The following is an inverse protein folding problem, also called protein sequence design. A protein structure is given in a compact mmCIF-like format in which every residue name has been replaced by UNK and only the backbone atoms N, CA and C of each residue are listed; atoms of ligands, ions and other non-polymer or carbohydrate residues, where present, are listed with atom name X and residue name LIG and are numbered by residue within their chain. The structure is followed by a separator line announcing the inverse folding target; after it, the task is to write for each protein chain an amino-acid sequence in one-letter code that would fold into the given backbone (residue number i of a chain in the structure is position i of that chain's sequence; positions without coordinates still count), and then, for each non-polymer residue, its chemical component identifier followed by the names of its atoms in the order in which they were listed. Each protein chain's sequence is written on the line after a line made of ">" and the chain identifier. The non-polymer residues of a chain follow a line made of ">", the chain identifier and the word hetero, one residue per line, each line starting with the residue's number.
data_IF_237018838453
#
_entry.id   IF_237018838453
#
_cell.length_a   1.000
_cell.length_b   1.000
_cell.length_c   1.000
_cell.angle_alpha   90.00
_cell.angle_beta   90.00
_cell.angle_gamma   90.00
#
_symmetry.space_group_name_H-M   'P 1'
#
loop_
_entity.id
_entity.type
_entity.pdbx_description
1 polymer ?
#
# COMPACT_ATOMS: atom_id res chain seq x y z
N UNK A 1 -8.02 -4.95 40.65
CA UNK A 1 -9.05 -4.63 39.47
C UNK A 1 -8.75 -5.12 38.19
N UNK A 2 -9.57 -5.63 37.62
CA UNK A 2 -9.38 -5.59 35.77
C UNK A 2 -10.36 -4.70 35.37
N UNK A 3 -9.40 -3.79 34.37
CA UNK A 3 -10.08 -3.59 33.61
C UNK A 3 -10.88 -4.20 32.72
N UNK A 4 -12.19 -3.78 32.39
CA UNK A 4 -12.86 -4.66 31.00
C UNK A 4 -13.41 -3.53 30.04
N UNK A 5 -13.40 -3.83 29.23
CA UNK A 5 -13.91 -2.73 27.95
C UNK A 5 -14.90 -3.83 27.24
N UNK A 6 -15.88 -2.80 26.56
CA UNK A 6 -16.57 -3.11 25.60
C UNK A 6 -16.91 -2.56 24.10
N UNK A 7 -17.09 -3.31 23.51
CA UNK A 7 -17.50 -2.71 21.99
C UNK A 7 -19.00 -3.56 21.37
N UNK A 8 -19.85 -1.89 21.03
CA UNK A 8 -20.45 -2.25 20.37
C UNK A 8 -20.38 -1.88 18.70
N UNK A 9 -21.33 -2.76 17.75
CA UNK A 9 -21.56 -2.63 16.68
C UNK A 9 -23.11 -2.46 16.15
N UNK A 10 -23.40 -1.40 15.62
CA UNK A 10 -24.43 -1.26 14.82
C UNK A 10 -25.24 -0.63 13.68
N UNK A 11 -25.45 -2.16 12.75
CA UNK A 11 -24.97 -1.85 11.49
C UNK A 11 -26.37 -0.80 10.29
N UNK A 12 -27.41 0.06 11.25
CA UNK A 12 -28.37 0.82 10.80
C UNK A 12 -27.82 2.25 11.27
N UNK A 13 -26.86 2.35 11.71
CA UNK A 13 -25.90 3.60 12.13
C UNK A 13 -24.67 3.73 11.09
N UNK A 14 -25.09 3.82 9.73
CA UNK A 14 -24.25 4.54 8.96
C UNK A 14 -23.55 6.27 8.63
N UNK A 15 -22.45 6.26 9.19
CA UNK A 15 -21.85 7.07 9.26
C UNK A 15 -21.26 7.91 7.82
N UNK A 16 -21.21 6.97 6.96
CA UNK A 16 -20.75 7.49 5.52
C UNK A 16 -20.02 6.07 4.76
N UNK A 17 -19.46 6.06 3.46
CA UNK A 17 -18.98 5.31 2.48
C UNK A 17 -17.43 5.78 2.38
N UNK A 18 -16.85 4.58 3.01
CA UNK A 18 -15.35 4.53 2.87
C UNK A 18 -14.72 4.92 2.11
N UNK A 19 -13.93 6.10 1.53
CA UNK A 19 -13.39 6.70 0.46
C UNK A 19 -11.87 5.53 0.41
N UNK A 20 -12.13 4.83 -1.02
CA UNK A 20 -11.22 4.13 -1.71
C UNK A 20 -9.96 4.79 -1.38
N UNK A 21 -9.65 5.85 -1.29
CA UNK A 21 -8.45 6.82 -1.75
C UNK A 21 -7.24 6.86 -0.37
N UNK A 22 -8.73 6.58 0.97
CA UNK A 22 -7.87 6.70 1.93
C UNK A 22 -6.86 5.50 2.29
N UNK A 23 -6.65 4.36 1.17
CA UNK A 23 -5.96 3.05 1.22
C UNK A 23 -4.56 3.56 -0.03
N UNK A 24 -4.52 4.98 0.12
CA UNK A 24 -3.29 5.27 -1.18
C UNK A 24 -1.85 5.42 -0.57
N UNK A 25 -1.01 5.18 -1.62
CA UNK A 25 0.40 5.14 -0.96
C UNK A 25 1.02 6.35 -1.51
N UNK A 26 2.39 6.54 -1.26
CA UNK A 26 2.95 7.44 -1.59
C UNK A 26 4.92 7.05 -2.27
N UNK A 27 4.96 7.66 -3.55
CA UNK A 27 6.34 7.52 -3.72
C UNK A 27 6.74 8.47 -4.24
N UNK A 28 8.69 8.78 -3.55
CA UNK A 28 9.60 10.01 -4.08
C UNK A 28 10.44 10.07 -4.82
N UNK A 29 11.49 10.68 -5.22
CA UNK A 29 12.49 10.43 -5.59
C UNK A 29 13.53 10.98 -4.66
N UNK A 30 13.49 9.70 -3.65
CA UNK A 30 14.11 9.49 -2.52
C UNK A 30 14.83 8.23 -1.82
N UNK A 31 15.78 8.64 -2.22
CA UNK A 31 16.63 7.27 -1.72
C UNK A 31 16.57 6.45 -2.77
N UNK A 32 16.04 4.31 -2.47
CA UNK A 32 16.23 3.68 -3.38
C UNK A 32 14.40 3.41 -3.52
N UNK A 33 13.75 4.39 -3.70
CA UNK A 33 11.95 4.44 -3.59
C UNK A 33 11.81 3.96 -5.23
N UNK A 34 12.52 5.43 -5.47
CA UNK A 34 12.74 4.92 -7.69
C UNK A 34 13.40 4.07 -7.97
N UNK A 35 14.74 4.59 -7.93
CA UNK A 35 16.09 3.83 -8.70
C UNK A 35 16.64 2.70 -7.66
N UNK A 36 16.51 1.41 -7.93
CA UNK A 36 16.61 0.32 -7.42
C UNK A 36 15.52 -0.10 -6.32
N UNK A 37 14.36 0.61 -6.19
CA UNK A 37 13.32 0.13 -5.81
C UNK A 37 12.49 -0.60 -6.66
N UNK A 38 11.57 0.69 -7.43
CA UNK A 38 10.43 0.20 -8.04
C UNK A 38 10.85 -0.20 -9.93
N UNK A 39 12.41 0.59 -10.06
CA UNK A 39 12.86 0.88 -11.19
C UNK A 39 13.98 0.36 -11.07
N UNK A 40 14.84 -0.53 -11.63
CA UNK A 40 16.07 -1.20 -12.25
C UNK A 40 16.38 -1.51 -13.32
N UNK A 41 16.86 -1.08 -14.67
CA UNK A 41 16.92 -0.97 -15.63
C UNK A 41 17.52 -2.62 -16.19
N UNK A 42 18.69 -2.86 -15.63
CA UNK A 42 19.22 -4.00 -15.57
C UNK A 42 19.12 -5.08 -14.99
N UNK A 43 17.98 -5.35 -13.81
CA UNK A 43 18.20 -6.32 -13.38
C UNK A 43 17.13 -7.08 -13.92
N UNK A 44 17.45 -8.43 -13.82
CA UNK A 44 16.38 -9.60 -13.69
C UNK A 44 15.39 -9.81 -13.96
N UNK A 45 14.99 -9.25 -12.67
CA UNK A 45 13.52 -9.42 -12.08
C UNK A 45 12.34 -8.51 -13.22
N UNK A 46 13.26 -7.39 -13.76
CA UNK A 46 12.50 -6.18 -13.98
C UNK A 46 11.75 -6.58 -15.88
N UNK A 47 10.79 -5.58 -16.05
CA UNK A 47 10.42 -5.94 -16.98
C UNK A 47 10.96 -5.17 -18.25
N UNK A 48 10.55 -4.75 -19.86
CA UNK A 48 11.08 -4.19 -20.87
C UNK A 48 11.32 -2.69 -20.29
N UNK A 49 10.52 -2.02 -19.54
CA UNK A 49 10.20 -0.75 -19.11
C UNK A 49 11.56 -0.45 -18.07
N UNK A 50 11.76 -1.21 -17.30
CA UNK A 50 12.44 -1.20 -16.55
C UNK A 50 12.21 -1.80 -15.27
N UNK A 51 10.89 -1.78 -15.41
CA UNK A 51 9.87 -1.71 -13.59
C UNK A 51 10.09 -3.44 -13.02
N UNK A 52 10.82 -3.31 -11.73
CA UNK A 52 10.77 -4.34 -10.91
C UNK A 52 9.35 -5.41 -11.07
N UNK A 53 9.16 -6.55 -11.71
CA UNK A 53 7.94 -7.37 -11.80
C UNK A 53 7.69 -7.78 -10.42
N UNK A 54 8.64 -8.45 -9.16
CA UNK A 54 8.40 -8.69 -7.78
C UNK A 54 7.77 -7.16 -7.04
N UNK A 55 8.29 -6.48 -7.34
CA UNK A 55 7.27 -5.18 -6.48
C UNK A 55 6.60 -4.91 -6.87
N UNK A 56 6.16 -5.00 -8.44
CA UNK A 56 4.53 -5.13 -9.23
C UNK A 56 4.00 -6.16 -9.06
N UNK A 57 4.35 -7.27 -8.69
CA UNK A 57 3.25 -8.32 -7.72
C UNK A 57 2.96 -7.77 -6.31
N UNK A 58 3.92 -7.35 -5.46
CA UNK A 58 3.46 -7.04 -3.88
C UNK A 58 2.53 -5.77 -3.67
N UNK A 59 2.75 -4.78 -4.89
CA UNK A 59 1.40 -3.88 -4.73
C UNK A 59 0.45 -3.84 -5.37
N UNK A 60 -0.06 -4.83 -5.92
CA UNK A 60 -1.34 -5.60 -6.80
C UNK A 60 -2.07 -6.14 -5.26
#
# INVERSE_FOLDING_TARGET
>A
MRESYRIKVDLERVIGKIDPNIYGHFIEHLGRCIYGGIYEENSALSDENGFRKDVLKAVR
#
